data_IF_869384287972
#
_entry.id   IF_869384287972
#
_cell.length_a   1.000
_cell.length_b   1.000
_cell.length_c   1.000
_cell.angle_alpha   90.00
_cell.angle_beta   90.00
_cell.angle_gamma   90.00
#
_symmetry.space_group_name_H-M   'P 1'
#
loop_
_entity.id
_entity.type
_entity.pdbx_description
1 polymer ?
#
# COMPACT_ATOMS: atom_id res chain seq x y z
N UNK A 1 -12.22 -3.05 8.04
CA UNK A 1 -11.19 -2.47 8.11
C UNK A 1 -10.57 -1.67 7.73
N UNK A 2 -9.65 -0.51 7.95
CA UNK A 2 -9.80 1.21 7.12
C UNK A 2 -8.65 0.52 5.75
N UNK A 3 -8.69 1.19 4.73
CA UNK A 3 -7.72 0.61 3.21
C UNK A 3 -6.24 1.34 4.14
N UNK A 4 -5.10 0.29 3.76
CA UNK A 4 -3.93 1.25 4.24
C UNK A 4 -2.82 0.31 3.06
N UNK A 5 -1.77 1.27 3.29
CA UNK A 5 -0.59 0.84 1.92
C UNK A 5 0.57 0.98 3.24
N UNK A 6 1.43 -0.34 3.32
CA UNK A 6 2.75 -0.27 4.27
C UNK A 6 3.91 0.05 3.37
N UNK A 7 4.44 1.25 3.66
CA UNK A 7 5.59 1.58 2.97
C UNK A 7 7.00 1.67 4.17
N UNK A 8 7.77 2.24 3.17
CA UNK A 8 9.16 2.73 3.95
C UNK A 8 10.12 3.52 3.35
N UNK A 9 11.02 4.43 4.27
CA UNK A 9 11.55 5.64 3.53
C UNK A 9 13.25 5.02 2.78
N UNK A 10 13.06 5.24 1.78
CA UNK A 10 14.16 4.95 0.53
C UNK A 10 13.75 3.33 -0.22
N UNK A 11 12.63 3.30 0.03
CA UNK A 11 11.66 2.59 -1.28
C UNK A 11 11.56 3.22 -2.76
N UNK A 12 12.25 2.58 -3.52
CA UNK A 12 12.45 3.35 -4.91
C UNK A 12 10.86 3.26 -5.65
N UNK A 13 9.65 2.84 -4.40
CA UNK A 13 8.09 2.47 -5.32
C UNK A 13 7.33 3.61 -4.76
N UNK A 14 7.75 3.72 -3.29
CA UNK A 14 7.01 4.14 -2.26
C UNK A 14 6.30 5.28 -2.37
N UNK A 15 7.51 6.13 -2.93
CA UNK A 15 7.07 8.18 -3.11
C UNK A 15 5.94 8.13 -4.47
N UNK A 16 6.08 6.88 -5.08
CA UNK A 16 4.88 6.81 -6.20
C UNK A 16 3.31 6.42 -5.00
N UNK A 17 3.05 6.02 -4.23
CA UNK A 17 1.94 5.52 -3.56
C UNK A 17 1.44 6.88 -2.83
N UNK A 18 2.59 7.77 -2.18
CA UNK A 18 2.10 9.02 -1.52
C UNK A 18 1.83 10.21 -2.91
N UNK A 19 2.14 10.09 -4.13
CA UNK A 19 1.73 10.76 -5.13
C UNK A 19 0.14 10.08 -5.63
N UNK A 20 0.12 9.16 -5.72
CA UNK A 20 -1.15 8.66 -6.45
C UNK A 20 -2.33 8.83 -5.22
N UNK A 21 -2.37 8.87 -3.41
CA UNK A 21 -2.91 8.70 -2.65
C UNK A 21 -3.15 10.36 -2.60
N UNK A 22 -2.47 11.43 -2.90
CA UNK A 22 -2.65 12.72 -3.37
C UNK A 22 -3.36 12.75 -4.67
N UNK A 23 -2.96 12.74 -5.93
CA UNK A 23 -3.83 12.68 -6.99
C UNK A 23 -5.10 11.71 -7.00
N UNK A 24 -5.57 11.14 -6.30
CA UNK A 24 -6.61 10.37 -6.34
C UNK A 24 -8.01 10.62 -4.82
N UNK A 25 -7.14 11.41 -3.96
CA UNK A 25 -7.94 11.66 -3.32
C UNK A 25 -8.59 10.28 -2.15
N UNK A 26 -7.60 9.69 -2.79
CA UNK A 26 -7.98 7.92 -1.78
C UNK A 26 -8.07 7.81 0.16
N UNK A 27 -8.95 7.45 0.77
CA UNK A 27 -8.76 7.37 1.80
C UNK A 27 -8.28 6.59 2.31
N UNK A 28 -6.62 6.61 2.15
CA UNK A 28 -5.96 5.32 2.49
C UNK A 28 -4.91 5.49 3.26
N UNK A 29 -4.87 4.77 4.50
CA UNK A 29 -3.48 4.91 5.69
C UNK A 29 -2.07 4.89 5.02
N UNK A 30 -1.07 5.67 4.79
CA UNK A 30 0.07 5.49 4.67
C UNK A 30 1.05 4.74 6.13
N UNK A 31 1.55 3.53 6.10
CA UNK A 31 1.79 2.68 7.09
C UNK A 31 3.55 2.83 7.18
N UNK A 32 4.31 3.40 8.10
CA UNK A 32 5.85 2.81 7.91
C UNK A 32 5.86 1.48 8.69
N UNK A 33 6.57 0.54 7.50
CA UNK A 33 6.97 -0.54 8.19
C UNK A 33 7.73 -0.77 9.17
N UNK A 34 8.23 0.21 9.89
CA UNK A 34 8.92 0.37 11.51
C UNK A 34 8.03 1.05 12.36
N UNK A 35 7.14 1.25 11.90
CA UNK A 35 6.25 1.68 12.92
C UNK A 35 5.35 0.91 14.57
N UNK A 36 5.86 -0.08 13.96
CA UNK A 36 5.39 -1.63 15.00
C UNK A 36 3.71 -1.03 14.64
N UNK A 37 2.90 -0.41 13.81
CA UNK A 37 1.91 -1.06 13.52
C UNK A 37 1.21 -2.31 13.13
N UNK A 38 -0.16 -2.71 14.11
CA UNK A 38 -0.52 -4.14 13.79
C UNK A 38 -0.70 -4.15 12.67
N UNK A 39 -1.00 -3.52 11.52
CA UNK A 39 -1.34 -4.04 10.09
C UNK A 39 0.15 -4.25 9.80
N UNK A 40 1.18 -3.86 10.16
CA UNK A 40 2.17 -4.40 9.15
C UNK A 40 2.66 -5.82 9.75
N UNK A 41 1.93 -5.79 11.09
CA UNK A 41 2.12 -7.90 11.68
C UNK A 41 1.52 -8.54 11.14
N UNK A 42 0.07 -7.95 10.63
CA UNK A 42 -1.09 -9.03 9.80
C UNK A 42 -0.39 -9.02 8.45
N UNK A 43 -0.11 -8.18 7.36
CA UNK A 43 0.54 -8.47 6.01
C UNK A 43 2.09 -9.36 6.57
N UNK A 44 2.67 -9.11 7.46
CA UNK A 44 4.14 -10.34 7.67
C UNK A 44 3.58 -11.49 8.06
N UNK A 45 2.36 -12.06 8.34
CA UNK A 45 1.70 -13.04 8.46
C UNK A 45 1.40 -13.64 7.60
N UNK A 46 0.65 -13.08 6.50
CA UNK A 46 0.13 -13.48 5.94
C UNK A 46 1.40 -13.98 4.43
N UNK A 47 2.31 -13.06 4.22
CA UNK A 47 3.16 -12.82 3.02
C UNK A 47 4.44 -13.14 3.68
N UNK A 48 4.86 -13.57 4.51
CA UNK A 48 6.29 -13.64 5.55
C UNK A 48 6.96 -12.10 5.82
N UNK A 49 8.18 -12.29 5.97
CA UNK A 49 9.02 -11.36 6.16
C UNK A 49 8.52 -10.14 5.67
N UNK A 50 8.81 -8.50 5.59
CA UNK A 50 8.28 -7.45 4.78
C UNK A 50 10.08 -7.67 4.00
N UNK A 51 9.80 -7.42 2.95
CA UNK A 51 11.11 -6.47 2.54
C UNK A 51 10.88 -5.71 1.22
N UNK A 52 12.58 -5.07 1.08
CA UNK A 52 12.07 -3.84 0.23
C UNK A 52 11.58 -4.32 -0.98
N UNK A 53 11.59 -5.50 -1.34
CA UNK A 53 10.97 -6.45 -3.05
C UNK A 53 9.52 -6.50 -2.63
N UNK A 54 8.84 -6.80 -1.81
CA UNK A 54 7.55 -6.34 -1.37
C UNK A 54 6.46 -5.03 -1.29
N UNK A 55 7.45 -4.23 -0.65
CA UNK A 55 7.02 -3.11 -0.26
C UNK A 55 7.09 -2.19 -1.49
N UNK A 56 5.90 -1.17 -2.05
CA UNK A 56 4.70 -1.01 -1.16
C UNK A 56 3.59 -2.23 -1.28
N UNK A 57 3.09 -2.37 -0.16
CA UNK A 57 2.24 -3.31 -0.28
C UNK A 57 0.80 -3.37 1.14
N UNK A 58 -0.35 -3.21 0.71
CA UNK A 58 -1.40 -3.27 1.64
C UNK A 58 -2.45 -3.87 1.35
N UNK A 59 -3.54 -3.05 1.97
CA UNK A 59 -5.01 -3.69 1.81
C UNK A 59 -5.96 -2.10 1.23
N UNK A 60 -6.38 -2.57 -0.15
CA UNK A 60 -7.47 -1.68 -0.83
C UNK A 60 -8.49 -2.10 -1.26
N UNK A 61 -9.89 -1.46 -0.72
CA UNK A 61 -11.13 -2.45 -1.16
C UNK A 61 -11.00 -3.77 -0.97
N UNK A 62 -10.51 -4.18 0.26
CA UNK A 62 -10.66 -5.60 1.02
C UNK A 62 -9.60 -6.69 -0.45
N UNK A 63 -9.16 -5.78 -1.28
CA UNK A 63 -7.81 -6.37 -2.18
C UNK A 63 -6.41 -6.23 -1.73
N UNK A 64 -5.67 -7.33 -1.65
CA UNK A 64 -4.19 -7.05 -1.52
C UNK A 64 -3.22 -6.77 -2.55
N UNK A 65 -2.92 -5.36 -2.73
CA UNK A 65 -1.90 -4.34 -2.88
C UNK A 65 -0.71 -4.72 -3.45
N UNK A 66 0.61 -4.75 -4.17
CA UNK A 66 1.29 -4.74 -3.91
C UNK A 66 2.07 -3.89 -5.25
N UNK A 67 3.76 -3.94 -5.12
CA UNK A 67 4.12 -2.74 -6.05
C UNK A 67 4.04 -3.83 -7.37
N UNK A 68 4.25 -5.50 -7.48
CA UNK A 68 4.51 -6.17 -8.52
C UNK A 68 2.63 -5.93 -8.99
N UNK A 69 1.96 -6.09 -8.85
CA UNK A 69 0.70 -6.22 -9.04
C UNK A 69 0.77 -4.82 -9.50
N UNK A 70 1.24 -4.65 -10.65
CA UNK A 70 1.05 -3.62 -11.89
C UNK A 70 0.98 -1.86 -11.41
N UNK A 71 1.33 -0.96 -11.01
CA UNK A 71 1.07 0.84 -11.12
C UNK A 71 -0.47 0.75 -11.61
N UNK A 72 -0.58 0.38 -12.71
CA UNK A 72 -1.91 0.28 -13.81
C UNK A 72 -2.93 0.06 -13.40
N UNK A 73 -3.10 -1.02 -12.65
CA UNK A 73 -3.94 -1.86 -11.79
C UNK A 73 -4.20 -1.30 -10.19
N UNK A 74 -3.33 -0.65 -9.97
CA UNK A 74 -3.41 -0.34 -8.39
C UNK A 74 -3.97 1.75 -9.37
N UNK A 75 -3.90 2.10 -9.78
CA UNK A 75 -4.32 3.41 -10.18
C UNK A 75 -5.99 3.02 -11.03
N UNK A 76 -5.69 1.98 -11.59
CA UNK A 76 -7.52 0.98 -12.18
C UNK A 76 -8.29 1.29 -10.09
N UNK A 77 -7.50 0.37 -9.76
CA UNK A 77 -8.43 0.16 -8.29
C UNK A 77 -9.04 1.36 -7.92
N UNK A 78 -7.86 2.41 -7.69
CA UNK A 78 -8.34 3.80 -6.73
C UNK A 78 -9.15 4.54 -8.03
N UNK A 79 -9.22 3.97 -8.91
CA UNK A 79 -10.02 5.53 -9.57
C UNK A 79 -10.97 4.78 -10.17
N UNK A 80 -12.14 3.35 -9.84
CA UNK A 80 -13.10 3.21 -9.08
C UNK A 80 -14.05 3.18 -7.88
N UNK A 81 -13.11 4.69 -7.19
CA UNK A 81 -13.61 4.99 -5.81
C UNK A 81 -13.69 6.08 -5.56
N UNK A 82 -14.11 7.03 -6.92
CA UNK A 82 -14.61 8.11 -6.94
C UNK A 82 -16.05 7.99 -7.47
N UNK A 83 -17.25 8.19 -7.05
CA UNK A 83 -18.50 8.27 -7.32
C UNK A 83 -18.58 8.91 -8.74
#
# INVERSE_FOLDING_TARGET
>A
MKDFVIVRLGCPFCGRWEIAKVLTQADIDLVDARSGDPRVKVMEFSIGKLTKENIPIGVVKGHVVNYVRDLTFMCHLLKDGGD
#
